data_IF_499467447547
#
_entry.id   IF_499467447547
#
_cell.length_a   1.000
_cell.length_b   1.000
_cell.length_c   1.000
_cell.angle_alpha   90.00
_cell.angle_beta   90.00
_cell.angle_gamma   90.00
#
_symmetry.space_group_name_H-M   'P 1'
#
loop_
_entity.id
_entity.type
_entity.pdbx_description
1 polymer ?
#
# COMPACT_ATOMS: atom_id res chain seq x y z
N UNK A 1 12.34 6.73 -1.63
CA UNK A 1 12.81 5.33 -1.36
C UNK A 1 11.50 4.19 -1.40
N UNK A 2 11.58 3.44 -2.24
CA UNK A 2 10.80 2.32 -2.38
C UNK A 2 11.38 0.98 -1.42
N UNK A 3 10.32 0.43 -0.82
CA UNK A 3 10.73 -1.38 -0.52
C UNK A 3 9.46 -2.51 -0.44
N UNK A 4 10.40 -2.60 -1.66
CA UNK A 4 9.28 -4.15 -2.06
C UNK A 4 8.50 -5.47 -0.34
N UNK A 5 7.67 -5.13 -0.62
CA UNK A 5 7.44 -6.32 0.73
C UNK A 5 7.43 -7.97 0.38
N UNK A 6 7.77 -8.26 -0.86
CA UNK A 6 8.38 -9.26 -1.66
C UNK A 6 8.69 -9.21 -3.21
N UNK A 7 9.73 -10.50 -3.31
CA UNK A 7 10.22 -10.33 -4.62
C UNK A 7 9.63 -10.77 -5.80
N UNK A 8 8.57 -10.54 -5.91
CA UNK A 8 7.31 -10.96 -6.70
C UNK A 8 7.98 -10.41 -7.83
N UNK A 9 7.37 -10.86 -9.39
CA UNK A 9 7.35 -10.67 -10.39
C UNK A 9 6.60 -9.20 -10.35
N UNK A 10 5.43 -8.89 -10.12
CA UNK A 10 4.60 -7.97 -9.81
C UNK A 10 5.39 -6.75 -9.06
N UNK A 11 5.56 -7.10 -7.89
CA UNK A 11 6.24 -6.25 -6.89
C UNK A 11 7.63 -5.50 -7.45
N UNK A 12 8.15 -5.92 -8.61
CA UNK A 12 9.76 -5.63 -9.73
C UNK A 12 8.86 -4.78 -10.13
N UNK A 13 8.37 -5.24 -11.08
CA UNK A 13 6.88 -4.22 -12.44
C UNK A 13 7.23 -2.81 -11.62
N UNK A 14 6.17 -3.05 -10.53
CA UNK A 14 6.13 -1.74 -9.45
C UNK A 14 6.80 -0.77 -9.98
N UNK A 15 8.42 -1.19 -8.58
CA UNK A 15 9.63 -1.01 -8.83
C UNK A 15 10.05 0.01 -9.43
N UNK A 16 9.97 -0.89 -11.00
CA UNK A 16 10.73 -0.68 -12.03
C UNK A 16 9.77 0.58 -12.78
N UNK A 17 8.25 0.94 -12.35
CA UNK A 17 7.85 2.10 -12.77
C UNK A 17 7.72 3.16 -11.98
N UNK A 18 7.86 2.99 -11.22
CA UNK A 18 8.08 3.89 -9.45
C UNK A 18 9.05 4.51 -9.64
N UNK A 19 10.60 3.32 -10.31
CA UNK A 19 12.08 4.29 -10.45
C UNK A 19 12.01 5.49 -11.71
N UNK A 20 10.79 5.36 -12.02
CA UNK A 20 11.24 5.70 -13.74
C UNK A 20 10.48 7.00 -13.08
N UNK A 21 9.39 7.32 -12.39
CA UNK A 21 9.09 8.97 -11.57
C UNK A 21 9.13 9.17 -10.93
N UNK A 22 9.85 8.21 -9.59
CA UNK A 22 10.15 9.19 -8.57
C UNK A 22 12.02 9.02 -8.57
N UNK A 23 12.57 8.39 -9.53
CA UNK A 23 14.21 8.25 -9.04
C UNK A 23 14.52 7.96 -7.81
N UNK A 24 13.44 7.38 -7.09
CA UNK A 24 13.61 6.35 -5.50
C UNK A 24 14.74 4.72 -6.29
N UNK A 25 15.35 4.86 -4.91
CA UNK A 25 16.20 3.47 -4.71
C UNK A 25 15.01 2.26 -4.83
N UNK A 26 14.81 1.99 -4.74
CA UNK A 26 14.70 -0.08 -4.67
C UNK A 26 14.92 -0.75 -3.86
N UNK A 27 14.59 -1.24 -2.62
CA UNK A 27 14.86 -2.46 -2.03
C UNK A 27 14.04 -3.51 -1.48
N UNK A 28 14.15 -4.87 -1.51
CA UNK A 28 13.43 -5.42 -1.12
C UNK A 28 13.63 -6.14 0.11
N UNK A 29 12.62 -5.91 1.15
CA UNK A 29 12.52 -6.60 2.44
C UNK A 29 13.09 -7.14 3.13
N UNK A 30 13.70 -8.25 2.55
CA UNK A 30 14.87 -9.37 3.37
C UNK A 30 16.29 -8.65 3.01
N UNK A 31 16.39 -7.44 2.00
CA UNK A 31 17.08 -6.46 1.81
C UNK A 31 17.93 -5.61 3.05
N UNK A 32 16.83 -4.95 3.54
CA UNK A 32 17.22 -3.80 4.48
C UNK A 32 18.43 -3.48 5.37
N UNK A 33 18.96 -2.91 4.43
CA UNK A 33 20.26 -2.25 5.50
C UNK A 33 20.54 -0.80 5.97
N UNK A 34 20.30 0.06 5.32
CA UNK A 34 20.38 1.38 5.77
C UNK A 34 19.68 2.08 4.77
N UNK A 35 18.50 2.77 5.72
CA UNK A 35 17.27 3.31 5.18
C UNK A 35 17.60 5.22 5.43
N UNK A 36 18.58 5.46 5.54
CA UNK A 36 19.06 7.22 5.90
C UNK A 36 19.05 7.43 4.32
N UNK A 37 18.83 7.42 3.33
CA UNK A 37 18.61 7.60 2.36
C UNK A 37 17.17 8.04 1.78
N UNK A 38 15.91 7.75 3.02
CA UNK A 38 14.61 7.61 2.83
C UNK A 38 14.37 9.14 3.09
N UNK A 39 14.33 10.34 1.71
CA UNK A 39 14.20 11.81 2.59
C UNK A 39 12.89 12.53 3.15
N UNK A 40 12.29 12.38 2.36
CA UNK A 40 10.50 12.70 2.27
C UNK A 40 9.54 11.43 2.42
N UNK A 41 9.81 10.66 1.47
CA UNK A 41 8.62 10.03 1.24
C UNK A 41 9.36 7.92 0.99
N UNK A 42 8.37 7.69 1.87
CA UNK A 42 9.05 5.83 1.69
C UNK A 42 7.36 5.56 0.62
N UNK A 43 7.88 4.77 -0.17
CA UNK A 43 6.60 3.56 -0.64
C UNK A 43 6.46 2.16 -0.46
N UNK A 44 5.93 1.70 0.28
CA UNK A 44 5.70 0.37 0.61
C UNK A 44 4.92 -0.36 -0.75
N UNK A 45 5.39 -1.42 -1.34
CA UNK A 45 4.69 -1.81 -2.68
C UNK A 45 4.90 -3.41 -1.90
N UNK A 46 3.36 -3.51 -2.14
CA UNK A 46 3.09 -5.14 -2.46
C UNK A 46 1.28 -5.22 -3.20
N UNK A 47 1.51 -5.68 -4.58
CA UNK A 47 0.61 -5.25 -5.64
C UNK A 47 0.43 -6.71 -5.88
N UNK A 48 1.00 -8.02 -5.53
CA UNK A 48 1.00 -9.09 -5.76
C UNK A 48 -0.33 -9.92 -5.70
N UNK A 49 -1.07 -9.10 -4.50
CA UNK A 49 -2.42 -8.96 -4.17
C UNK A 49 -2.68 -10.75 -3.60
N UNK A 50 -1.16 -10.92 -2.68
CA UNK A 50 -1.35 -12.31 -1.96
C UNK A 50 -1.62 -12.30 -0.97
N UNK A 51 -2.31 -11.15 -0.30
CA UNK A 51 -2.78 -11.16 1.23
C UNK A 51 -1.36 -11.54 2.47
N UNK A 52 -0.54 -11.55 1.93
CA UNK A 52 0.46 -12.16 2.96
C UNK A 52 1.23 -10.70 3.94
N UNK A 53 1.21 -9.72 3.32
CA UNK A 53 1.49 -8.12 3.99
C UNK A 53 0.06 -8.35 4.94
N UNK A 54 -0.94 -8.48 4.86
CA UNK A 54 -1.82 -7.78 5.56
C UNK A 54 -2.31 -9.00 6.96
N UNK A 55 -1.98 -10.37 6.27
CA UNK A 55 -1.64 -11.51 7.12
C UNK A 55 -1.07 -11.62 8.03
N UNK A 56 0.58 -11.22 7.78
CA UNK A 56 1.52 -11.35 8.97
C UNK A 56 2.03 -10.53 9.30
N UNK A 57 2.34 -9.50 8.36
CA UNK A 57 3.11 -8.55 9.27
C UNK A 57 2.26 -7.67 10.16
N UNK A 58 2.87 -7.43 11.62
CA UNK A 58 2.40 -6.27 12.50
C UNK A 58 2.96 -5.33 12.40
N UNK A 59 1.89 -4.23 12.19
CA UNK A 59 2.38 -2.55 11.92
C UNK A 59 3.36 -2.56 13.13
N UNK A 60 3.49 -2.57 14.58
CA UNK A 60 4.28 -1.69 14.77
C UNK A 60 5.81 -2.65 15.07
N UNK A 61 5.68 -3.58 15.16
CA UNK A 61 6.88 -4.21 14.93
C UNK A 61 7.51 -4.43 13.25
N UNK A 62 6.99 -3.91 12.27
CA UNK A 62 7.35 -3.69 10.99
C UNK A 62 8.14 -2.13 11.03
N UNK A 63 7.24 -1.48 11.72
CA UNK A 63 8.07 0.11 11.71
C UNK A 63 8.61 -0.12 12.86
N UNK A 64 9.20 -1.12 13.65
CA UNK A 64 10.30 -0.90 14.44
C UNK A 64 11.53 -1.81 13.86
N UNK A 65 11.15 -2.97 12.79
CA UNK A 65 12.17 -2.93 11.72
C UNK A 65 12.73 -2.01 11.12
N UNK A 66 11.67 -0.99 10.49
CA UNK A 66 12.55 -0.08 9.72
C UNK A 66 12.90 1.02 10.07
N UNK A 67 12.66 1.16 11.58
CA UNK A 67 13.54 2.27 12.78
C UNK A 67 15.32 1.54 13.01
N UNK A 68 14.99 0.27 13.32
CA UNK A 68 16.22 -0.59 13.04
C UNK A 68 17.55 -0.44 12.31
N UNK A 69 16.48 -0.35 10.45
CA UNK A 69 17.41 -0.23 9.91
C UNK A 69 17.63 1.42 9.33
N UNK A 70 17.66 2.18 10.03
CA UNK A 70 18.19 3.94 10.18
C UNK A 70 17.29 4.40 9.03
N UNK A 71 16.02 3.91 9.44
CA UNK A 71 14.92 4.74 8.69
C UNK A 71 15.34 6.71 9.17
N UNK A 72 15.33 6.94 7.98
CA UNK A 72 15.56 8.52 8.56
C UNK A 72 13.85 9.57 9.16
N UNK A 73 14.23 9.96 10.27
CA UNK A 73 13.15 11.02 10.41
C UNK A 73 12.70 12.21 9.53
N UNK A 74 13.13 12.18 8.33
CA UNK A 74 13.04 13.04 7.13
C UNK A 74 11.74 13.00 6.58
N UNK A 75 11.58 11.66 7.16
CA UNK A 75 10.33 10.60 6.06
C UNK A 75 8.68 11.73 7.03
N UNK A 76 8.28 12.38 5.73
CA UNK A 76 6.86 12.55 6.25
C UNK A 76 5.70 12.03 5.55
N UNK A 77 6.01 11.08 4.61
CA UNK A 77 5.12 10.56 4.08
C UNK A 77 4.96 9.24 3.89
N UNK A 78 4.27 8.03 4.04
CA UNK A 78 4.79 6.75 3.73
C UNK A 78 3.10 6.74 2.24
N UNK A 79 3.83 6.13 1.44
CA UNK A 79 2.46 5.36 0.43
C UNK A 79 2.63 4.15 0.67
N UNK A 80 1.27 3.54 1.38
CA UNK A 80 0.92 1.92 0.42
C UNK A 80 0.25 1.30 -0.13
N UNK A 81 1.70 1.73 -1.18
CA UNK A 81 0.78 0.86 -2.70
C UNK A 81 0.68 -0.61 -2.81
N UNK A 82 -0.26 -0.68 -1.79
CA UNK A 82 -0.89 -2.23 -1.36
C UNK A 82 -2.05 -2.67 -1.56
N UNK A 83 -2.36 -4.00 -2.50
CA UNK A 83 -3.49 -4.64 -2.78
C UNK A 83 -4.63 -4.34 -1.15
N UNK A 84 -5.42 -4.17 -1.10
CA UNK A 84 -6.18 -4.12 0.38
C UNK A 84 -7.21 -5.42 -0.08
N UNK A 85 -6.49 -6.68 0.20
CA UNK A 85 -7.66 -7.74 -0.16
C UNK A 85 -8.12 -8.37 0.97
N UNK A 86 -7.50 -8.10 2.02
CA UNK A 86 -7.25 -9.67 3.16
C UNK A 86 -8.65 -9.14 3.70
N UNK A 87 -9.19 -10.52 4.18
CA UNK A 87 -10.71 -10.78 4.89
C UNK A 87 -10.86 -10.44 6.10
N UNK A 88 -9.93 -10.06 6.79
CA UNK A 88 -9.65 -10.19 8.44
C UNK A 88 -9.21 -8.48 8.83
N UNK A 89 -8.37 -7.54 7.90
CA UNK A 89 -7.91 -6.89 8.28
C UNK A 89 -7.86 -5.72 7.41
N UNK A 90 -7.86 -4.52 7.37
CA UNK A 90 -7.80 -3.66 6.37
C UNK A 90 -6.40 -3.10 6.09
N UNK A 91 -6.22 -1.79 5.27
CA UNK A 91 -4.89 -0.65 5.09
C UNK A 91 -4.80 -0.07 6.24
N UNK A 92 -6.12 0.73 6.26
CA UNK A 92 -6.17 1.87 7.83
C UNK A 92 -6.31 1.39 9.00
N UNK A 93 -6.46 -0.48 9.31
CA UNK A 93 -6.18 -1.04 10.55
C UNK A 93 -4.95 -1.34 10.58
N UNK A 94 -3.95 -1.61 9.34
CA UNK A 94 -2.54 -1.44 9.74
C UNK A 94 -1.81 -0.44 9.69
N UNK A 95 -2.42 0.69 9.21
CA UNK A 95 -1.50 1.51 8.68
C UNK A 95 -1.29 3.08 10.12
N UNK A 96 -2.58 2.80 10.93
CA UNK A 96 -2.65 3.62 11.79
C UNK A 96 -1.79 3.53 12.83
N UNK A 97 -1.55 2.21 13.58
CA UNK A 97 -0.64 1.75 14.64
C UNK A 97 1.03 1.82 14.06
N UNK A 98 0.91 2.10 13.14
CA UNK A 98 2.55 1.58 11.76
C UNK A 98 2.91 3.26 12.26
N UNK A 99 2.06 4.31 11.39
CA UNK A 99 2.55 5.35 11.37
C UNK A 99 2.48 6.17 13.13
N UNK A 100 1.75 5.75 14.37
CA UNK A 100 1.61 6.02 15.53
C UNK A 100 3.64 5.95 16.16
N UNK A 101 3.98 4.41 15.84
CA UNK A 101 5.25 4.30 16.01
C UNK A 101 5.96 4.90 15.66
N UNK A 102 6.27 5.28 14.18
CA UNK A 102 6.96 6.11 13.33
C UNK A 102 6.99 7.69 13.91
N UNK A 103 5.78 8.12 14.08
CA UNK A 103 5.82 9.49 14.99
C UNK A 103 6.43 9.56 16.39
N UNK A 104 6.17 8.49 17.12
CA UNK A 104 6.95 8.85 18.66
C UNK A 104 8.31 8.59 18.40
N UNK A 105 8.92 7.65 17.20
CA UNK A 105 10.80 7.77 16.79
C UNK A 105 11.22 9.35 16.42
N UNK A 106 10.56 9.58 15.39
CA UNK A 106 10.42 10.85 14.49
C UNK A 106 10.49 12.38 15.21
N UNK A 107 9.70 12.35 16.38
CA UNK A 107 8.85 13.80 17.01
C UNK A 107 8.39 14.65 16.17
N UNK A 108 7.31 13.96 15.05
CA UNK A 108 6.46 14.82 14.27
C UNK A 108 5.52 14.22 13.67
N UNK A 109 4.57 14.55 12.92
CA UNK A 109 3.68 13.90 12.29
C UNK A 109 3.75 13.24 11.37
N UNK A 110 3.71 11.96 10.73
CA UNK A 110 3.54 11.29 9.46
C UNK A 110 2.31 10.84 8.80
N UNK A 111 2.11 11.01 7.37
CA UNK A 111 0.89 11.00 6.96
C UNK A 111 1.09 9.95 5.93
N UNK A 112 0.07 8.97 5.89
CA UNK A 112 -0.04 7.61 5.18
C UNK A 112 -1.00 7.83 4.18
N UNK A 113 -0.65 7.17 3.01
CA UNK A 113 -1.61 7.25 1.53
C UNK A 113 -1.58 6.31 1.30
N UNK A 114 -3.13 5.58 1.25
CA UNK A 114 -3.70 4.32 0.83
C UNK A 114 -4.25 4.34 -0.79
N UNK A 115 -4.59 3.27 -1.22
CA UNK A 115 -5.42 2.80 -2.48
C UNK A 115 -6.65 2.07 -1.30
N UNK A 116 -7.56 2.77 -0.74
CA UNK A 116 -8.81 2.45 -0.47
C UNK A 116 -9.56 3.18 -1.07
N UNK A 117 -10.66 2.53 -1.84
CA UNK A 117 -12.32 2.75 -2.09
C UNK A 117 -13.40 2.52 -0.67
N UNK A 118 -13.90 3.33 -0.45
CA UNK A 118 -14.64 2.85 0.88
C UNK A 118 -16.04 2.39 -0.20
N UNK A 119 -16.28 2.36 -1.25
CA UNK A 119 -17.13 1.33 -1.78
C UNK A 119 -17.36 -0.23 -1.57
N UNK A 120 -16.38 -0.74 -1.92
CA UNK A 120 -15.49 -1.81 -2.49
C UNK A 120 -15.12 -2.46 -0.74
N UNK A 121 -15.26 -3.93 -0.92
CA UNK A 121 -15.24 -5.05 -0.06
C UNK A 121 -13.47 -4.92 0.09
N UNK A 122 -12.54 -4.93 -1.31
CA UNK A 122 -11.69 -5.29 -1.55
C UNK A 122 -10.88 -4.03 -3.16
N UNK A 123 -9.58 -3.61 -2.81
CA UNK A 123 -9.25 -2.91 -3.44
C UNK A 123 -7.94 -3.49 -3.92
N UNK A 124 -7.95 -3.70 -5.71
CA UNK A 124 -6.48 -4.64 -6.17
C UNK A 124 -5.78 -3.93 -7.49
N UNK A 125 -4.44 -3.58 -7.19
CA UNK A 125 -3.71 -2.80 -7.99
C UNK A 125 -2.53 -3.46 -8.81
N UNK A 126 -2.76 -3.02 -10.02
CA UNK A 126 -1.79 -4.05 -10.87
C UNK A 126 -1.41 -3.11 -11.65
N UNK A 127 0.12 -3.01 -11.55
CA UNK A 127 1.05 -2.41 -12.35
C UNK A 127 1.05 -2.45 -13.87
N UNK A 128 2.00 -1.30 -14.13
CA UNK A 128 2.14 -1.77 -15.70
C UNK A 128 3.18 -2.90 -16.06
N UNK A 129 3.04 -3.63 -17.59
CA UNK A 129 3.36 -4.75 -17.62
C UNK A 129 3.61 -4.69 -19.39
N UNK A 130 3.51 -5.79 -19.89
CA UNK A 130 3.75 -5.59 -21.13
C UNK A 130 3.12 -5.78 -22.21
N UNK A 131 1.61 -6.07 -21.33
CA UNK A 131 0.25 -5.52 -21.98
C UNK A 131 -0.45 -4.22 -21.99
N UNK A 132 0.15 -3.69 -20.37
CA UNK A 132 -0.75 -2.66 -20.21
C UNK A 132 0.52 -1.54 -20.18
N UNK A 133 0.86 -0.58 -20.20
CA UNK A 133 1.28 0.65 -20.14
C UNK A 133 0.95 1.92 -18.68
N UNK A 134 -0.46 1.24 -18.56
CA UNK A 134 -0.98 2.38 -17.30
C UNK A 134 -0.84 1.60 -15.99
N UNK A 135 -0.95 1.80 -14.92
CA UNK A 135 -1.00 1.59 -13.32
C UNK A 135 -3.35 1.58 -13.52
N UNK A 136 -3.79 0.16 -12.88
CA UNK A 136 -5.11 0.29 -12.80
C UNK A 136 -5.08 0.00 -11.41
N UNK A 137 -6.36 0.11 -10.69
CA UNK A 137 -6.93 -0.10 -10.09
C UNK A 137 -8.19 -0.31 -10.16
N UNK A 138 -8.37 -1.96 -9.00
CA UNK A 138 -9.68 -2.13 -9.36
C UNK A 138 -10.35 -2.36 -7.93
N UNK A 139 -11.66 -2.67 -7.73
CA UNK A 139 -12.70 -2.40 -6.41
C UNK A 139 -13.37 -4.20 -7.15
N UNK A 140 -13.68 -4.94 -5.66
CA UNK A 140 -14.35 -6.20 -5.64
C UNK A 140 -15.32 -5.70 -4.72
N UNK A 141 -16.64 -6.14 -4.59
CA UNK A 141 -17.74 -5.93 -4.02
C UNK A 141 -17.58 -7.82 -3.36
N UNK A 142 -17.98 -7.29 -1.86
CA UNK A 142 -18.36 -8.14 -0.75
C UNK A 142 -18.91 -9.63 -1.87
N UNK A 143 -20.53 -9.60 -2.79
CA UNK A 143 -20.29 -10.39 -3.21
C UNK A 143 -19.96 -11.11 -4.19
N UNK A 144 -19.07 -10.75 -4.99
CA UNK A 144 -18.16 -11.29 -5.95
C UNK A 144 -16.50 -11.75 -5.23
N UNK A 145 -16.50 -11.13 -4.15
CA UNK A 145 -14.76 -11.62 -3.35
C UNK A 145 -15.08 -12.85 -3.19
N UNK A 146 -13.88 -14.06 -2.98
CA UNK A 146 -13.67 -15.07 -2.90
C UNK A 146 -14.11 -15.49 -1.72
N UNK A 147 -14.69 -16.93 -1.40
CA UNK A 147 -15.32 -17.12 -0.21
C UNK A 147 -14.72 -18.19 0.38
N UNK A 148 -13.84 -18.55 0.13
CA UNK A 148 -12.82 -19.47 0.29
C UNK A 148 -11.74 -19.95 0.32
N UNK A 149 -10.72 -18.85 -0.48
CA UNK A 149 -9.52 -19.13 -0.61
C UNK A 149 -8.92 -17.65 -0.56
N UNK A 150 -7.36 -17.63 -0.52
CA UNK A 150 -6.68 -16.52 -0.48
C UNK A 150 -6.84 -15.60 -1.96
N UNK A 151 -6.80 -14.63 -2.46
CA UNK A 151 -6.49 -13.65 -3.49
C UNK A 151 -5.38 -14.05 -3.99
N UNK A 152 -5.14 -13.98 -5.36
CA UNK A 152 -3.69 -13.79 -6.30
C UNK A 152 -3.85 -12.85 -7.42
N UNK A 153 -3.44 -12.21 -7.76
CA UNK A 153 -3.50 -11.57 -9.46
C UNK A 153 -4.02 -12.29 -10.16
N UNK A 154 -3.37 -13.94 -10.58
CA UNK A 154 -4.06 -14.70 -11.72
C UNK A 154 -5.47 -15.27 -11.54
N UNK A 155 -5.87 -15.26 -10.32
CA UNK A 155 -7.63 -15.81 -9.31
C UNK A 155 -8.32 -14.19 -9.72
N UNK A 156 -7.94 -13.18 -9.05
CA UNK A 156 -8.36 -11.88 -9.62
C UNK A 156 -8.69 -11.82 -10.98
N UNK A 157 -7.77 -12.00 -11.59
CA UNK A 157 -8.16 -11.85 -13.29
C UNK A 157 -8.84 -12.60 -13.79
N UNK A 158 -9.29 -13.50 -13.55
CA UNK A 158 -11.02 -14.48 -13.44
C UNK A 158 -11.89 -13.71 -12.67
N UNK A 159 -12.20 -12.85 -11.91
CA UNK A 159 -12.91 -12.10 -11.59
C UNK A 159 -14.24 -11.56 -12.07
N UNK A 160 -15.37 -11.78 -12.41
CA UNK A 160 -16.03 -11.46 -13.12
C UNK A 160 -16.60 -9.57 -13.06
N UNK A 161 -17.39 -9.62 -11.80
CA UNK A 161 -17.62 -8.47 -10.63
C UNK A 161 -16.36 -7.78 -10.30
N UNK A 162 -15.70 -7.52 -10.98
CA UNK A 162 -14.48 -6.40 -11.03
C UNK A 162 -14.74 -5.14 -11.10
N UNK A 163 -14.47 -3.76 -10.51
CA UNK A 163 -14.82 -2.97 -11.06
C UNK A 163 -13.58 -1.96 -11.47
N UNK A 164 -13.48 -1.67 -12.39
CA UNK A 164 -12.18 -0.54 -12.53
C UNK A 164 -12.31 0.85 -12.14
N UNK A 165 -11.58 0.87 -11.07
CA UNK A 165 -11.95 2.06 -10.79
C UNK A 165 -11.01 3.82 -11.05
N UNK A 166 -9.90 3.06 -11.18
CA UNK A 166 -8.72 4.08 -12.35
C UNK A 166 -8.15 3.14 -12.73
N UNK A 167 -7.44 4.36 -14.19
CA UNK A 167 -6.18 3.99 -14.82
C UNK A 167 -5.51 5.18 -15.19
N UNK A 168 -4.12 4.89 -15.10
CA UNK A 168 -3.04 5.72 -15.75
C UNK A 168 -1.79 5.51 -15.44
N UNK A 169 -0.76 6.57 -15.88
CA UNK A 169 0.81 6.50 -15.69
C UNK A 169 1.20 6.70 -14.46
N UNK A 170 0.38 7.27 -13.62
CA UNK A 170 1.08 7.53 -12.54
C UNK A 170 0.04 7.81 -11.07
N UNK A 171 0.55 6.41 -10.67
CA UNK A 171 -1.12 6.08 -9.33
C UNK A 171 -0.61 6.98 -8.25
N UNK A 172 1.08 7.37 -7.81
CA UNK A 172 0.96 8.44 -6.49
C UNK A 172 0.41 9.93 -6.56
N UNK A 173 0.16 10.53 -8.05
CA UNK A 173 -1.09 11.69 -8.21
C UNK A 173 -2.03 11.16 -7.95
N UNK A 174 -2.72 10.05 -8.39
CA UNK A 174 -4.25 9.08 -8.07
C UNK A 174 -4.40 9.27 -6.42
N UNK A 175 -3.49 8.89 -5.44
CA UNK A 175 -3.65 8.58 -4.41
C UNK A 175 -3.46 9.76 -3.88
N UNK A 176 -2.91 10.63 -4.30
CA UNK A 176 -2.73 11.95 -2.94
C UNK A 176 -3.68 13.28 -3.75
N UNK A 177 -4.32 13.10 -4.89
CA UNK A 177 -5.32 13.73 -5.23
C UNK A 177 -6.65 13.93 -5.25
N UNK A 178 -6.92 12.34 -4.85
CA UNK A 178 -8.39 12.11 -3.86
C UNK A 178 -8.73 12.19 -2.40
N UNK A 179 -7.79 12.58 -1.91
CA UNK A 179 -7.72 12.97 0.03
C UNK A 179 -7.90 11.20 0.45
N UNK A 180 -6.89 10.31 -0.07
CA UNK A 180 -7.04 8.69 0.53
C UNK A 180 -5.95 9.15 1.94
N UNK A 181 -5.75 9.93 2.55
CA UNK A 181 -4.78 10.29 3.52
C UNK A 181 -5.25 9.92 4.84
N UNK A 182 -4.21 9.20 5.85
CA UNK A 182 -4.57 8.74 6.96
C UNK A 182 -3.39 9.55 7.78
N UNK A 183 -3.64 9.80 9.02
CA UNK A 183 -2.67 10.18 10.55
C UNK A 183 -2.79 9.74 11.25
N UNK A 184 -1.95 9.53 12.47
CA UNK A 184 -2.29 8.51 13.48
C UNK A 184 -3.01 9.43 14.36
N UNK A 185 -3.36 10.81 14.49
CA UNK A 185 -4.41 11.54 14.98
C UNK A 185 -5.56 11.60 14.41
N UNK A 186 -6.87 11.32 14.84
CA UNK A 186 -7.88 10.96 14.22
C UNK A 186 -8.10 12.49 13.22
N UNK A 187 -8.14 12.42 11.93
CA UNK A 187 -8.96 12.99 10.72
C UNK A 187 -9.84 12.30 10.62
N UNK A 188 -10.90 11.73 11.54
CA UNK A 188 -12.15 11.41 10.96
C UNK A 188 -12.92 12.11 10.67
N UNK A 189 -13.46 12.51 9.78
CA UNK A 189 -14.31 13.28 9.11
C UNK A 189 -15.61 12.13 9.88
N UNK A 190 -16.60 12.53 10.75
CA UNK A 190 -17.48 12.03 11.88
C UNK A 190 -18.65 11.28 10.95
N UNK A 191 -18.48 11.24 9.89
CA UNK A 191 -19.44 10.52 8.79
C UNK A 191 -18.91 9.12 8.15
N UNK A 192 -18.23 8.47 8.44
CA UNK A 192 -17.42 7.27 8.49
C UNK A 192 -17.85 6.13 9.60
N UNK A 193 -19.45 6.32 9.44
CA UNK A 193 -19.82 5.05 10.40
C UNK A 193 -19.53 3.64 9.46
N UNK A 194 -18.63 2.89 10.08
CA UNK A 194 -18.69 1.29 9.04
C UNK A 194 -20.40 0.60 9.43
N UNK A 195 -21.10 0.68 8.33
CA UNK A 195 -22.42 -0.07 9.03
C UNK A 195 -21.55 -1.61 8.95
N UNK A 196 -21.91 -2.29 10.63
CA UNK A 196 -21.44 -3.64 10.68
C UNK A 196 -22.69 -3.74 9.92
#
# INVERSE_FOLDING_TARGET
MIILMSNSKENRAAATNLHQLTHFDALALDQLTDLNKAKEQLLLVDVDANDKFLRYLEPVSFAEALLKHQLSDQVHSVVFLISDNNRHKNLFEFARPFLARLEQAFNHQVIAYIPSDLNYYATVLMAPDEQNSNWQVYGIDIADFPKETSLNLERFQRIKGKHLLWEGSNILEWLVTENKTISSSPAVPDNLRFHL
#
